data_IF_329310279854
#
_entry.id   IF_329310279854
#
_cell.length_a   1.000
_cell.length_b   1.000
_cell.length_c   1.000
_cell.angle_alpha   90.00
_cell.angle_beta   90.00
_cell.angle_gamma   90.00
#
_symmetry.space_group_name_H-M   'P 1'
#
loop_
_entity.id
_entity.type
_entity.pdbx_description
1 polymer ?
#
# COMPACT_ATOMS: atom_id res chain seq x y z
N UNK A 1 7.22 10.86 -3.53
CA UNK A 1 8.26 10.58 -4.63
C UNK A 1 8.46 8.91 -5.20
N UNK A 2 7.99 8.74 -6.36
CA UNK A 2 8.54 7.63 -6.96
C UNK A 2 9.99 7.28 -7.28
N UNK A 3 10.73 6.67 -6.27
CA UNK A 3 11.73 6.69 -6.20
C UNK A 3 11.93 6.12 -7.77
N UNK A 4 12.73 6.65 -8.87
CA UNK A 4 12.82 6.56 -10.06
C UNK A 4 14.04 5.29 -10.49
N UNK A 5 13.44 4.17 -11.07
CA UNK A 5 14.44 3.16 -11.57
C UNK A 5 15.80 3.18 -11.69
N UNK A 6 17.05 3.03 -11.40
CA UNK A 6 18.32 3.67 -11.84
C UNK A 6 18.55 2.68 -13.23
N UNK A 7 18.27 3.23 -14.39
CA UNK A 7 18.60 2.32 -15.61
C UNK A 7 20.22 2.60 -15.67
N UNK A 8 21.05 3.30 -15.54
CA UNK A 8 22.10 3.54 -15.67
C UNK A 8 22.97 2.85 -14.48
N UNK A 9 22.55 2.63 -13.29
CA UNK A 9 23.02 1.86 -12.15
C UNK A 9 23.26 0.68 -12.60
N UNK A 10 21.92 -0.02 -13.04
CA UNK A 10 21.14 -1.21 -13.37
C UNK A 10 22.45 -1.81 -15.08
N UNK A 11 22.56 -1.02 -15.58
CA UNK A 11 23.59 -1.17 -16.94
C UNK A 11 24.82 -1.90 -16.96
N UNK A 12 24.88 -0.30 -15.70
CA UNK A 12 26.70 -0.23 -15.21
C UNK A 12 26.97 -1.99 -14.90
N UNK A 13 26.04 -2.40 -13.53
CA UNK A 13 26.41 -3.78 -13.16
C UNK A 13 25.89 -4.65 -14.65
N UNK A 14 25.43 -4.87 -14.83
CA UNK A 14 25.26 -5.74 -16.44
C UNK A 14 26.55 -5.82 -16.79
N UNK A 15 27.42 -4.22 -17.77
CA UNK A 15 28.54 -3.94 -17.78
C UNK A 15 29.64 -4.89 -17.33
N UNK A 16 29.59 -4.76 -15.82
CA UNK A 16 30.31 -5.13 -15.18
C UNK A 16 30.21 -6.77 -14.77
N UNK A 17 29.46 -7.58 -15.31
CA UNK A 17 29.68 -8.91 -14.89
C UNK A 17 29.99 -9.46 -16.59
N UNK A 18 29.87 -8.61 -17.58
CA UNK A 18 30.59 -9.35 -18.72
C UNK A 18 29.88 -9.12 -20.21
N UNK A 19 28.58 -7.74 -19.67
CA UNK A 19 27.29 -7.78 -20.78
C UNK A 19 27.94 -7.21 -21.51
N UNK A 20 27.70 -7.13 -22.85
CA UNK A 20 28.24 -5.35 -23.74
C UNK A 20 27.35 -4.60 -23.42
N UNK A 21 27.86 -3.42 -24.23
CA UNK A 21 27.13 -1.96 -23.38
C UNK A 21 25.64 -1.85 -23.90
N UNK A 22 25.50 -2.43 -25.18
CA UNK A 22 24.58 -2.30 -26.16
C UNK A 22 23.72 -2.82 -25.56
N UNK A 23 23.84 -4.29 -24.81
CA UNK A 23 22.63 -5.20 -24.44
C UNK A 23 22.59 -5.03 -23.03
N UNK A 24 23.44 -4.29 -22.41
CA UNK A 24 23.43 -3.81 -20.96
C UNK A 24 22.05 -2.74 -20.35
N UNK A 25 22.28 -1.85 -21.48
CA UNK A 25 21.06 -0.75 -21.89
C UNK A 25 19.88 -1.30 -22.54
N UNK A 26 20.12 -2.03 -22.94
CA UNK A 26 18.56 -2.38 -24.26
C UNK A 26 18.07 -3.23 -22.70
N UNK A 27 18.73 -4.03 -21.73
CA UNK A 27 17.89 -4.71 -20.83
C UNK A 27 17.59 -3.29 -19.88
N UNK A 28 18.73 -2.42 -19.05
CA UNK A 28 18.27 -1.22 -18.15
C UNK A 28 16.47 -0.97 -18.76
N UNK A 29 16.57 -0.45 -20.34
CA UNK A 29 15.33 0.58 -20.68
C UNK A 29 14.31 -0.48 -20.82
N UNK A 30 14.21 -2.14 -21.29
CA UNK A 30 13.34 -2.87 -21.14
C UNK A 30 12.39 -2.72 -19.94
N UNK A 31 13.59 -2.97 -18.60
CA UNK A 31 13.14 -3.45 -17.06
C UNK A 31 12.29 -2.07 -16.90
N UNK A 32 12.66 -1.16 -17.06
CA UNK A 32 12.19 0.33 -16.51
C UNK A 32 10.94 0.06 -17.56
N UNK A 33 10.63 -0.19 -18.68
CA UNK A 33 9.12 -0.25 -19.49
C UNK A 33 8.44 -1.23 -19.11
N UNK A 34 8.63 -2.52 -18.48
CA UNK A 34 7.89 -3.62 -18.39
C UNK A 34 7.55 -3.75 -16.66
N UNK A 35 8.31 -3.37 -15.93
CA UNK A 35 8.54 -3.16 -14.46
C UNK A 35 7.97 -1.80 -13.41
N UNK A 36 8.05 -0.96 -13.96
CA UNK A 36 7.96 0.16 -13.34
C UNK A 36 6.19 0.23 -13.66
N UNK A 37 5.78 0.21 -14.65
CA UNK A 37 4.16 0.77 -14.66
C UNK A 37 3.42 0.31 -13.68
N UNK A 38 3.25 -0.94 -13.52
CA UNK A 38 2.24 -1.75 -12.29
C UNK A 38 2.82 -1.70 -10.96
N UNK A 39 3.55 -0.99 -10.20
CA UNK A 39 4.35 -1.08 -9.28
C UNK A 39 3.65 0.34 -8.28
N UNK A 40 2.96 -0.04 -7.41
CA UNK A 40 2.12 0.84 -6.52
C UNK A 40 3.62 1.59 -5.84
N UNK A 41 2.93 3.10 -6.16
CA UNK A 41 3.68 3.68 -5.72
C UNK A 41 4.33 3.76 -3.99
N UNK A 42 4.99 4.52 -3.05
CA UNK A 42 4.86 4.58 -1.72
C UNK A 42 4.09 5.47 -1.30
N UNK A 43 3.52 6.26 -2.28
CA UNK A 43 1.81 7.02 -1.87
C UNK A 43 0.97 6.51 -2.04
N UNK A 44 0.59 5.27 -3.02
CA UNK A 44 -0.40 4.93 -3.25
C UNK A 44 -0.45 3.77 -1.49
N UNK A 45 0.59 2.79 -1.45
CA UNK A 45 0.79 2.58 -0.23
C UNK A 45 0.44 3.15 0.99
N UNK A 46 0.92 4.45 1.57
CA UNK A 46 0.45 5.40 2.18
C UNK A 46 -1.05 5.47 2.47
N UNK A 47 -1.39 6.13 1.30
CA UNK A 47 -3.09 6.32 1.04
C UNK A 47 -4.06 5.08 1.59
N UNK A 48 -3.50 3.74 1.27
CA UNK A 48 -4.35 2.81 1.80
C UNK A 48 -4.02 2.53 3.05
N UNK A 49 -2.99 2.69 3.35
CA UNK A 49 -2.52 2.46 4.78
C UNK A 49 -4.24 3.35 5.75
N UNK A 50 -3.97 4.69 5.07
CA UNK A 50 -4.94 5.54 5.91
C UNK A 50 -6.34 5.26 5.87
N UNK A 51 -6.60 4.81 5.12
CA UNK A 51 -7.83 4.33 4.61
C UNK A 51 -8.46 2.92 5.31
N UNK A 52 -7.57 2.08 5.46
CA UNK A 52 -7.44 1.09 6.17
C UNK A 52 -7.65 1.28 7.97
N UNK A 53 -6.89 2.81 8.21
CA UNK A 53 -6.67 3.09 10.04
C UNK A 53 -8.44 4.03 10.24
N UNK A 54 -8.45 4.36 9.21
CA UNK A 54 -10.06 5.36 9.34
C UNK A 54 -11.10 4.40 8.89
N UNK A 55 -10.78 3.06 7.85
CA UNK A 55 -12.13 2.10 8.69
C UNK A 55 -12.05 1.46 9.83
N UNK A 56 -10.97 0.94 10.46
CA UNK A 56 -10.31 0.34 11.54
C UNK A 56 -11.16 1.29 12.84
N UNK A 57 -10.98 2.29 12.69
CA UNK A 57 -11.45 3.44 13.85
C UNK A 57 -12.64 3.55 13.58
N UNK A 58 -13.69 3.83 12.67
CA UNK A 58 -14.96 3.94 12.27
C UNK A 58 -15.45 2.56 12.58
N UNK A 59 -15.00 1.34 12.46
CA UNK A 59 -15.46 0.35 12.91
C UNK A 59 -15.71 0.33 14.55
N UNK A 60 -14.71 0.27 14.61
CA UNK A 60 -14.69 0.52 16.32
C UNK A 60 -15.28 1.17 16.92
N UNK A 61 -15.85 2.45 16.73
CA UNK A 61 -16.37 3.14 17.23
C UNK A 61 -17.69 3.02 16.68
N UNK A 62 -18.37 2.59 15.57
CA UNK A 62 -19.86 2.14 15.68
C UNK A 62 -20.07 1.16 16.54
N UNK A 63 -19.02 0.20 16.45
CA UNK A 63 -19.36 -0.95 17.42
C UNK A 63 -19.30 -0.74 18.90
N UNK A 64 -18.54 -0.04 19.23
CA UNK A 64 -19.17 0.62 20.68
C UNK A 64 -19.95 1.32 20.74
N UNK A 65 -20.52 1.91 19.88
CA UNK A 65 -22.01 2.94 20.19
C UNK A 65 -23.21 1.77 20.08
N UNK A 66 -23.33 0.88 19.03
CA UNK A 66 -24.05 -0.20 19.27
C UNK A 66 -24.25 -0.89 20.39
N UNK A 67 -22.82 -1.33 21.02
CA UNK A 67 -23.17 -2.26 22.61
C UNK A 67 -23.45 -1.16 23.49
N UNK A 68 -23.41 0.21 23.76
CA UNK A 68 -23.87 1.06 24.33
C UNK A 68 -25.42 1.21 24.08
N UNK A 69 -26.00 1.10 23.02
CA UNK A 69 -27.03 1.73 23.01
C UNK A 69 -27.80 0.15 23.28
N UNK A 70 -27.10 -1.11 22.44
CA UNK A 70 -28.14 -2.34 22.85
C UNK A 70 -27.92 -2.79 24.33
N UNK A 71 -27.05 -2.49 25.66
CA UNK A 71 -26.71 -2.66 26.82
C UNK A 71 -28.00 -1.66 27.21
N UNK A 72 -27.90 -0.30 27.13
CA UNK A 72 -29.08 0.69 27.31
C UNK A 72 -30.43 -0.38 27.24
N UNK A 73 -30.77 -0.29 26.02
CA UNK A 73 -31.82 -1.06 25.63
C UNK A 73 -32.40 -2.21 26.23
N UNK A 74 -31.57 -3.04 26.86
CA UNK A 74 -31.36 -3.99 27.78
C UNK A 74 -31.57 -3.76 29.13
N UNK A 75 -31.14 -3.01 29.85
CA UNK A 75 -31.60 -2.17 31.08
C UNK A 75 -32.61 -1.43 31.49
N UNK A 76 -33.43 -0.30 30.28
CA UNK A 76 -34.40 -0.31 30.31
C UNK A 76 -35.36 -1.51 30.12
N UNK A 77 -35.35 -2.34 29.79
CA UNK A 77 -36.50 -3.43 29.48
C UNK A 77 -36.34 -3.89 30.87
N UNK A 78 -35.48 -4.39 31.33
CA UNK A 78 -35.19 -5.56 33.06
C UNK A 78 -35.88 -4.55 33.71
N UNK A 79 -35.68 -3.01 34.03
CA UNK A 79 -36.55 -2.62 34.67
C UNK A 79 -37.79 -2.14 34.89
N UNK A 80 -38.51 -2.18 33.46
CA UNK A 80 -39.67 -2.38 33.09
C UNK A 80 -40.79 -3.32 33.37
N UNK A 81 -40.24 -4.69 33.46
CA UNK A 81 -40.73 -6.12 33.83
C UNK A 81 -39.97 -6.11 35.69
#
# INVERSE_FOLDING_TARGET
MASAFDTLGYAKRLETAGISRKHAEAHAEAAKDFIMPELATKADIAELKHIIERQSLALTVRLGGLIIIGVGALATLIKLS
#
